data_IF_520770087280
#
_entry.id   IF_520770087280
#
_cell.length_a   1.000
_cell.length_b   1.000
_cell.length_c   1.000
_cell.angle_alpha   90.00
_cell.angle_beta   90.00
_cell.angle_gamma   90.00
#
_symmetry.space_group_name_H-M   'P 1'
#
loop_
_entity.id
_entity.type
_entity.pdbx_description
1 polymer ?
#
# COMPACT_ATOMS: atom_id res chain seq x y z
N UNK A 1 18.38 -5.30 -0.24
CA UNK A 1 18.41 -6.20 -1.26
C UNK A 1 17.87 -5.15 -2.26
N UNK A 2 18.46 -4.84 -3.06
CA UNK A 2 18.59 -4.21 -4.47
C UNK A 2 18.00 -5.08 -5.36
N UNK A 3 16.52 -4.85 -5.83
CA UNK A 3 15.66 -5.92 -6.85
C UNK A 3 16.17 -5.04 -8.25
N UNK A 4 16.88 -5.44 -8.92
CA UNK A 4 17.26 -5.08 -10.47
C UNK A 4 16.39 -5.84 -11.28
N UNK A 5 15.13 -5.01 -11.37
CA UNK A 5 14.33 -5.04 -12.78
C UNK A 5 15.19 -5.43 -14.25
N UNK A 6 15.21 -6.05 -14.98
CA UNK A 6 15.33 -6.00 -16.62
C UNK A 6 14.57 -4.96 -16.95
N UNK A 7 15.09 -4.50 -17.98
CA UNK A 7 13.76 -3.47 -18.87
C UNK A 7 13.26 -4.52 -19.86
N UNK A 8 12.31 -4.66 -20.46
CA UNK A 8 11.77 -5.35 -20.69
C UNK A 8 11.15 -6.40 -20.47
N UNK A 9 10.71 -6.69 -19.22
CA UNK A 9 10.47 -8.19 -17.80
C UNK A 9 9.22 -7.45 -17.41
N UNK A 10 8.32 -8.44 -17.01
CA UNK A 10 6.96 -7.56 -16.47
C UNK A 10 7.23 -8.16 -14.95
N UNK A 11 6.98 -6.59 -13.85
CA UNK A 11 6.70 -6.64 -12.39
C UNK A 11 6.12 -8.16 -12.01
N UNK A 12 6.31 -8.79 -10.98
CA UNK A 12 5.82 -9.95 -10.04
C UNK A 12 4.23 -9.40 -10.03
N UNK A 13 4.50 -7.91 -9.64
CA UNK A 13 2.96 -7.44 -8.90
C UNK A 13 1.93 -7.64 -10.49
N UNK A 14 2.58 -7.61 -11.32
CA UNK A 14 1.79 -8.05 -12.98
C UNK A 14 1.46 -8.93 -13.53
N UNK A 15 1.86 -10.16 -13.06
CA UNK A 15 1.81 -11.40 -13.31
C UNK A 15 0.83 -12.39 -12.17
N UNK A 16 0.43 -11.81 -10.93
CA UNK A 16 -1.09 -11.98 -10.57
C UNK A 16 -2.01 -11.53 -11.16
N UNK A 17 -2.98 -12.31 -11.78
CA UNK A 17 -3.30 -11.91 -12.69
C UNK A 17 -4.98 -11.62 -12.13
N UNK A 18 -6.52 -11.23 -13.10
CA UNK A 18 -7.25 -10.40 -11.92
C UNK A 18 -8.53 -11.41 -12.61
N UNK A 19 -9.23 -12.10 -11.41
CA UNK A 19 -10.90 -12.84 -11.66
C UNK A 19 -11.68 -12.26 -11.84
N UNK A 20 -11.28 -10.91 -11.62
CA UNK A 20 -12.76 -10.41 -11.98
C UNK A 20 -12.69 -8.55 -11.80
N UNK A 21 -13.64 -8.34 -12.22
CA UNK A 21 -13.48 -7.03 -12.54
C UNK A 21 -13.35 -5.93 -11.37
N UNK A 22 -13.77 -6.31 -10.59
CA UNK A 22 -13.66 -5.46 -9.15
C UNK A 22 -12.03 -5.90 -8.64
N UNK A 23 -11.37 -6.58 -9.01
CA UNK A 23 -10.01 -6.97 -8.50
C UNK A 23 -9.23 -5.69 -9.59
N UNK A 24 -9.75 -5.36 -10.75
CA UNK A 24 -9.33 -4.83 -11.89
C UNK A 24 -9.19 -3.30 -11.81
N UNK A 25 -10.38 -2.71 -10.56
CA UNK A 25 -10.48 -1.68 -10.42
C UNK A 25 -9.67 -1.39 -9.00
N UNK A 26 -8.96 -1.82 -8.14
CA UNK A 26 -7.57 -2.24 -7.33
C UNK A 26 -6.38 -2.00 -7.54
N UNK A 27 -6.38 -2.12 -8.82
CA UNK A 27 -5.12 -1.84 -9.30
C UNK A 27 -4.48 -0.62 -9.14
N UNK A 28 -5.35 0.47 -10.13
CA UNK A 28 -4.87 2.07 -9.94
C UNK A 28 -3.94 2.24 -8.81
N UNK A 29 -4.72 2.35 -7.85
CA UNK A 29 -3.64 2.77 -6.56
C UNK A 29 -2.76 2.23 -5.78
N UNK A 30 -2.71 0.72 -6.31
CA UNK A 30 -1.62 0.24 -6.04
C UNK A 30 -0.42 0.94 -6.99
N UNK A 31 -0.70 0.26 -8.23
CA UNK A 31 0.30 0.92 -9.50
C UNK A 31 1.02 2.47 -9.15
N UNK A 32 -0.17 3.35 -8.64
CA UNK A 32 0.44 5.09 -8.00
C UNK A 32 1.60 4.65 -7.08
N UNK A 33 0.88 3.87 -5.89
CA UNK A 33 2.05 3.49 -4.68
C UNK A 33 3.62 3.19 -5.42
N UNK A 34 3.31 2.16 -5.79
CA UNK A 34 4.64 1.45 -6.67
C UNK A 34 5.79 2.55 -7.43
N UNK A 35 4.64 3.00 -8.44
CA UNK A 35 5.14 4.23 -9.22
C UNK A 35 5.71 5.73 -8.89
N UNK A 36 5.39 5.83 -7.37
CA UNK A 36 5.08 7.38 -6.88
C UNK A 36 4.59 8.54 -7.09
N UNK A 37 3.15 7.91 -7.99
CA UNK A 37 2.76 9.14 -8.77
C UNK A 37 1.35 9.01 -7.58
N UNK A 38 1.54 7.79 -6.56
CA UNK A 38 0.22 8.47 -5.53
C UNK A 38 0.57 9.88 -4.90
N UNK A 39 -0.55 10.85 -5.24
CA UNK A 39 -0.30 12.36 -4.15
C UNK A 39 -0.69 11.83 -2.61
N UNK A 40 -0.05 12.03 -1.91
CA UNK A 40 -0.08 12.76 -0.75
C UNK A 40 0.10 13.91 -0.48
N UNK A 41 -0.39 14.52 0.68
CA UNK A 41 -0.13 16.10 1.71
C UNK A 41 1.64 16.12 1.51
N UNK A 42 2.47 14.97 1.61
CA UNK A 42 3.62 15.43 1.60
C UNK A 42 4.45 15.90 0.40
N UNK A 43 3.78 15.29 -0.78
CA UNK A 43 3.72 15.55 -2.22
C UNK A 43 3.48 17.23 -2.44
N UNK A 44 2.18 17.24 -2.46
CA UNK A 44 1.72 18.24 -2.24
C UNK A 44 2.09 19.50 -1.86
N UNK A 45 2.59 19.31 -0.44
CA UNK A 45 3.41 20.34 0.45
C UNK A 45 5.10 20.62 -0.47
N UNK A 46 5.68 19.73 -1.11
CA UNK A 46 6.57 19.91 -1.34
C UNK A 46 6.63 20.35 -2.97
N UNK A 47 5.60 20.12 -3.54
CA UNK A 47 6.00 20.24 -5.47
C UNK A 47 4.64 21.99 -5.54
N UNK A 48 3.73 22.19 -4.54
CA UNK A 48 2.82 23.37 -4.79
C UNK A 48 3.54 24.01 -4.59
N UNK A 49 2.82 25.20 -5.71
CA UNK A 49 3.50 26.82 -6.19
C UNK A 49 3.27 27.55 -4.66
N UNK A 50 2.48 26.89 -3.58
CA UNK A 50 1.42 27.90 -2.30
C UNK A 50 2.20 26.75 -1.40
N UNK A 51 1.77 27.99 -0.44
CA UNK A 51 1.95 27.15 1.16
C UNK A 51 0.77 26.12 1.53
N UNK A 52 1.10 24.91 1.22
CA UNK A 52 0.38 23.53 1.74
C UNK A 52 1.26 22.98 2.67
N UNK A 53 0.43 22.41 3.82
CA UNK A 53 0.59 21.59 4.97
C UNK A 53 0.80 20.59 4.31
N UNK A 54 1.91 19.38 5.24
CA UNK A 54 1.69 18.47 4.58
C UNK A 54 1.26 17.33 5.56
N UNK A 55 0.38 18.19 6.81
CA UNK A 55 -0.08 17.36 7.70
C UNK A 55 -1.33 16.64 7.48
N UNK A 56 -1.50 15.28 7.39
CA UNK A 56 -2.89 13.94 7.26
C UNK A 56 -3.96 15.14 7.60
N UNK A 57 -4.54 15.48 6.34
CA UNK A 57 -6.44 16.34 6.96
C UNK A 57 -7.05 14.92 7.42
N UNK A 58 -7.13 14.01 7.22
CA UNK A 58 -8.21 13.16 7.97
C UNK A 58 -7.86 13.17 9.58
N UNK A 59 -6.27 12.88 10.24
CA UNK A 59 -6.15 12.51 11.60
C UNK A 59 -6.18 13.94 12.17
N UNK A 60 -4.79 14.66 11.26
CA UNK A 60 -4.57 16.33 11.97
C UNK A 60 -3.48 16.01 12.84
N UNK A 61 -2.78 14.77 13.12
CA UNK A 61 -1.68 14.61 13.69
C UNK A 61 -0.25 15.14 13.51
N UNK A 62 -0.12 14.02 12.12
CA UNK A 62 1.07 13.97 11.79
C UNK A 62 1.23 14.28 9.98
N UNK A 63 1.94 14.25 9.26
CA UNK A 63 2.64 14.35 8.13
C UNK A 63 1.87 13.30 7.19
N UNK A 64 1.47 13.48 6.05
CA UNK A 64 0.93 12.05 5.33
C UNK A 64 1.92 11.94 4.29
N UNK A 65 2.59 11.19 4.92
CA UNK A 65 3.85 10.07 4.67
C UNK A 65 2.77 8.80 3.49
N UNK A 66 3.80 8.19 2.86
CA UNK A 66 3.37 6.75 2.79
C UNK A 66 3.42 5.84 3.50
N UNK A 67 4.06 5.92 4.72
CA UNK A 67 4.24 5.17 6.11
C UNK A 67 2.74 5.33 6.88
N UNK A 68 2.81 7.03 6.77
CA UNK A 68 1.11 7.08 7.31
C UNK A 68 0.49 6.84 7.24
N UNK A 69 -0.07 6.75 5.53
CA UNK A 69 -1.05 6.61 4.87
C UNK A 69 -1.63 5.13 5.17
N UNK A 70 -0.30 4.22 5.10
CA UNK A 70 -0.05 3.01 5.33
C UNK A 70 -0.12 1.99 6.74
N UNK A 71 -0.13 3.17 7.26
CA UNK A 71 0.50 2.03 8.74
C UNK A 71 0.36 2.98 9.74
N UNK A 72 0.08 4.02 9.98
CA UNK A 72 -0.20 4.78 11.26
C UNK A 72 -1.66 5.64 11.39
N UNK A 73 -2.60 6.12 10.39
CA UNK A 73 -3.34 7.09 10.02
C UNK A 73 -4.04 6.71 11.14
N UNK A 74 -4.62 7.46 12.15
CA UNK A 74 -5.77 6.97 12.85
C UNK A 74 -6.83 6.82 12.41
N UNK A 75 -7.38 7.45 11.92
CA UNK A 75 -8.57 7.81 10.74
C UNK A 75 -9.25 6.80 9.84
N UNK A 76 -8.20 5.80 9.55
CA UNK A 76 -7.95 4.73 8.97
C UNK A 76 -7.87 3.23 9.46
N UNK A 77 -7.99 2.87 10.85
CA UNK A 77 -7.29 2.34 11.35
C UNK A 77 -8.61 1.16 11.00
N UNK A 78 -9.78 1.76 11.35
CA UNK A 78 -10.85 0.82 11.15
C UNK A 78 -10.80 -0.26 10.22
N UNK A 79 -10.27 0.44 8.99
CA UNK A 79 -10.51 -0.05 7.73
C UNK A 79 -8.97 -1.03 7.33
N UNK A 80 -7.97 -0.73 7.75
CA UNK A 80 -6.56 -1.09 8.11
C UNK A 80 -6.57 -2.43 8.93
N UNK A 81 -6.66 -2.29 10.15
CA UNK A 81 -6.74 -3.51 10.86
C UNK A 81 -7.18 -4.77 10.55
N UNK A 82 -8.27 -5.11 10.02
CA UNK A 82 -8.54 -6.45 9.79
C UNK A 82 -7.35 -6.98 8.55
N UNK A 83 -8.12 -6.32 7.55
CA UNK A 83 -6.84 -6.44 6.27
C UNK A 83 -5.28 -6.80 6.75
N UNK A 84 -4.52 -5.82 7.56
CA UNK A 84 -3.11 -6.17 8.02
C UNK A 84 -3.38 -7.68 8.81
N UNK A 85 -4.17 -7.50 9.92
CA UNK A 85 -4.23 -9.24 10.27
C UNK A 85 -4.33 -10.15 9.22
N UNK A 86 -4.60 -9.64 8.41
CA UNK A 86 -4.96 -11.17 7.18
C UNK A 86 -3.50 -11.08 6.41
N UNK A 87 -2.98 -10.05 6.51
CA UNK A 87 -1.12 -9.94 5.51
C UNK A 87 -0.84 -10.72 6.40
N UNK A 88 -0.58 -9.93 8.07
CA UNK A 88 0.60 -10.77 8.96
C UNK A 88 0.09 -12.11 9.35
N UNK A 89 -0.72 -12.93 8.88
CA UNK A 89 -1.43 -14.24 9.25
C UNK A 89 -0.20 -15.11 8.06
N UNK A 90 -0.79 -14.45 6.83
CA UNK A 90 -0.06 -14.92 5.64
C UNK A 90 1.63 -14.65 5.58
N UNK A 91 1.96 -13.89 5.73
CA UNK A 91 3.82 -13.53 6.40
C UNK A 91 4.09 -14.67 7.22
N UNK A 92 3.88 -14.83 8.16
CA UNK A 92 3.58 -15.79 9.54
C UNK A 92 3.94 -16.86 8.76
N UNK A 93 3.07 -17.23 7.76
CA UNK A 93 2.67 -18.62 7.55
C UNK A 93 3.80 -19.16 6.77
N UNK A 94 4.44 -18.10 5.83
CA UNK A 94 5.70 -18.10 5.06
C UNK A 94 6.78 -18.30 5.72
N UNK A 95 7.13 -17.90 6.72
CA UNK A 95 8.21 -17.24 7.55
C UNK A 95 8.93 -16.17 7.36
N UNK A 96 8.49 -15.03 6.53
CA UNK A 96 8.92 -13.56 6.52
C UNK A 96 8.32 -12.61 7.39
N UNK A 97 7.51 -12.84 9.04
CA UNK A 97 7.38 -11.51 9.33
C UNK A 97 8.69 -11.35 9.94
N UNK A 98 9.99 -11.93 10.35
CA UNK A 98 11.27 -11.54 10.52
C UNK A 98 11.93 -11.02 9.77
N UNK A 99 11.92 -11.09 8.10
CA UNK A 99 12.56 -9.93 7.49
C UNK A 99 11.58 -8.39 7.39
N UNK A 100 10.61 -8.47 7.79
CA UNK A 100 9.60 -6.95 7.79
C UNK A 100 10.52 -6.58 9.75
N UNK A 101 11.93 -6.06 9.41
CA UNK A 101 12.57 -5.37 10.76
C UNK A 101 12.14 -3.73 11.13
N UNK A 102 11.32 -3.05 10.31
CA UNK A 102 10.96 -2.08 10.78
C UNK A 102 9.69 -1.40 10.13
N UNK A 103 9.06 -0.35 10.28
CA UNK A 103 7.84 0.01 9.65
C UNK A 103 7.81 0.47 8.31
N UNK A 104 8.65 1.21 7.86
CA UNK A 104 9.03 1.61 6.71
C UNK A 104 9.52 0.30 5.55
N UNK A 105 9.75 -0.74 6.32
CA UNK A 105 10.14 -2.14 5.32
C UNK A 105 8.70 -2.09 5.51
N UNK A 106 8.08 -2.80 6.35
CA UNK A 106 6.47 -3.12 6.17
C UNK A 106 5.86 -2.51 5.13
N UNK A 107 6.15 -0.71 5.49
CA UNK A 107 5.41 0.08 4.00
C UNK A 107 5.92 -0.23 2.53
N UNK A 108 7.12 -1.04 2.64
CA UNK A 108 7.80 -1.17 1.20
C UNK A 108 7.68 -2.27 0.93
N UNK A 109 7.32 -3.46 1.73
CA UNK A 109 6.78 -4.54 1.49
C UNK A 109 5.12 -4.86 1.05
N UNK A 110 4.40 -3.66 1.64
CA UNK A 110 2.93 -3.54 1.15
C UNK A 110 3.07 -3.28 -0.09
N UNK A 111 3.53 -1.50 -0.74
CA UNK A 111 3.55 -1.32 -2.32
C UNK A 111 4.41 -2.71 -2.81
N UNK A 112 5.64 -3.29 -2.89
CA UNK A 112 6.54 -4.60 -3.56
C UNK A 112 6.44 -5.63 -2.49
N UNK A 113 5.65 -6.29 -2.34
CA UNK A 113 6.59 -7.78 -1.67
C UNK A 113 7.41 -8.22 -2.24
N UNK A 114 7.77 -8.72 -3.36
CA UNK A 114 8.59 -9.10 -3.93
C UNK A 114 10.47 -9.07 -3.57
N UNK A 115 10.25 -7.83 -2.49
CA UNK A 115 11.29 -7.21 -1.95
C UNK A 115 11.79 -8.50 -0.94
N UNK A 116 10.55 -9.12 -0.37
CA UNK A 116 10.90 -10.23 1.04
C UNK A 116 10.39 -11.48 0.36
N UNK A 117 9.39 -11.41 -0.63
CA UNK A 117 9.06 -13.01 -0.76
C UNK A 117 10.36 -13.32 -1.83
N UNK A 118 10.60 -14.34 -1.58
CA UNK A 118 11.35 -15.48 -2.72
C UNK A 118 10.76 -15.96 -3.85
N UNK A 119 10.99 -15.95 -5.20
CA UNK A 119 10.62 -16.39 -6.42
C UNK A 119 10.76 -17.87 -6.47
N UNK A 120 9.59 -19.05 -5.74
CA UNK A 120 9.30 -19.76 -5.43
C UNK A 120 8.37 -20.63 -6.17
N UNK A 121 8.24 -21.72 -6.49
CA UNK A 121 6.85 -22.34 -6.59
C UNK A 121 5.81 -22.32 -5.47
N UNK A 122 6.88 -22.93 -4.22
CA UNK A 122 5.78 -23.29 -3.27
C UNK A 122 5.63 -21.91 -2.10
N UNK A 123 5.76 -20.37 -2.75
CA UNK A 123 4.92 -19.39 -2.35
C UNK A 123 3.36 -19.15 -3.31
N UNK A 124 3.74 -19.05 -4.46
CA UNK A 124 2.65 -19.26 -5.05
C UNK A 124 1.66 -19.04 -5.30
N UNK A 125 0.49 -19.52 -4.29
CA UNK A 125 -0.59 -19.80 -3.79
C UNK A 125 -0.71 -18.60 -2.79
N UNK A 126 0.16 -18.44 -1.82
CA UNK A 126 0.27 -17.51 -0.47
C UNK A 126 0.46 -15.92 -1.37
N UNK A 127 1.24 -16.32 -2.29
CA UNK A 127 2.00 -14.86 -3.22
C UNK A 127 0.49 -14.46 -3.61
N UNK A 128 -0.51 -15.16 -4.39
CA UNK A 128 -1.41 -15.02 -4.84
C UNK A 128 -2.60 -14.35 -3.71
N UNK A 129 -2.89 -14.76 -2.99
CA UNK A 129 -3.98 -14.42 -1.36
C UNK A 129 -3.17 -13.16 -1.10
N UNK A 130 -1.76 -13.05 -0.35
CA UNK A 130 -1.11 -11.56 0.08
C UNK A 130 -1.44 -10.67 -1.13
N UNK A 131 -1.32 -10.96 -2.11
CA UNK A 131 -1.66 -9.80 -3.45
C UNK A 131 -3.06 -9.59 -3.56
N UNK A 132 -3.71 -10.56 -3.15
CA UNK A 132 -4.76 -9.74 -3.06
C UNK A 132 -5.49 -8.88 -1.73
N UNK A 133 -4.87 -9.65 -0.55
CA UNK A 133 -5.19 -8.77 0.57
C UNK A 133 -4.43 -7.49 0.75
N UNK A 134 -3.34 -7.15 0.16
CA UNK A 134 -2.66 -5.79 -0.17
C UNK A 134 -3.34 -4.73 -1.24
N UNK A 135 -4.10 -5.71 -2.63
CA UNK A 135 -5.06 -4.81 -3.19
C UNK A 135 -5.55 -4.63 -2.41
N UNK A 136 -6.38 -5.40 -1.67
CA UNK A 136 -7.99 -4.94 -0.85
C UNK A 136 -7.78 -3.61 0.03
N UNK A 137 -6.68 -3.70 1.16
CA UNK A 137 -6.21 -2.92 1.61
C UNK A 137 -6.02 -1.52 0.96
N UNK A 138 -5.14 -1.32 0.23
CA UNK A 138 -5.48 0.25 -0.62
C UNK A 138 -5.79 0.40 -1.10
N UNK A 139 -6.82 -0.42 -2.19
CA UNK A 139 -8.37 0.15 -2.40
C UNK A 139 -9.31 0.80 -1.23
N UNK A 140 -9.53 0.00 -0.01
CA UNK A 140 -9.94 0.60 1.18
C UNK A 140 -9.60 1.60 2.25
N UNK A 141 -8.07 1.77 2.09
CA UNK A 141 -7.49 3.03 2.54
C UNK A 141 -7.43 4.22 1.78
N UNK A 142 -7.61 4.42 -0.05
CA UNK A 142 -7.84 5.12 -0.56
C UNK A 142 -9.17 5.46 -1.16
N UNK A 143 -10.33 4.69 -0.57
CA UNK A 143 -11.74 4.94 -0.78
C UNK A 143 -11.76 6.10 0.45
N UNK A 144 -11.27 5.18 1.39
CA UNK A 144 -11.96 5.84 2.99
C UNK A 144 -11.26 7.31 2.79
N UNK A 145 -9.85 7.09 2.31
CA UNK A 145 -9.62 8.61 2.72
C UNK A 145 -10.12 9.35 1.76
N UNK A 146 -10.74 9.07 0.38
CA UNK A 146 -11.53 10.45 -0.11
C UNK A 146 -12.68 10.87 0.26
N UNK A 147 -12.85 9.71 0.71
CA UNK A 147 -14.86 9.75 1.62
C UNK A 147 -14.57 11.07 2.61
N UNK A 148 -13.57 10.96 3.34
CA UNK A 148 -13.10 11.28 4.76
C UNK A 148 -13.01 13.24 4.22
N UNK A 149 -12.15 13.24 3.26
CA UNK A 149 -11.85 14.48 2.40
C UNK A 149 -12.92 15.11 2.15
N UNK A 150 -14.15 14.66 1.58
CA UNK A 150 -15.13 14.84 1.25
C UNK A 150 -16.14 15.39 2.29
N UNK A 151 -16.16 14.47 3.23
CA UNK A 151 -17.05 15.09 4.44
C UNK A 151 -16.35 16.48 5.19
N UNK A 152 -14.95 16.98 4.85
CA UNK A 152 -14.33 17.53 5.62
C UNK A 152 -14.30 18.80 5.09
N UNK A 153 -14.27 18.88 3.68
CA UNK A 153 -14.22 19.73 2.72
C UNK A 153 -16.08 20.49 2.75
N UNK A 154 -16.92 20.01 2.86
CA UNK A 154 -18.60 19.75 2.27
C UNK A 154 -18.88 20.92 3.41
N UNK A 155 -18.01 21.55 4.42
CA UNK A 155 -18.28 23.02 5.35
C UNK A 155 -17.44 24.17 4.69
#
# INVERSE_FOLDING_TARGET
>A
MNIQYSPGTFHPLIQVGCSSALEVTRLPTRFRLLTGTYVLQVNRCRFNQYAISAVCPNCKVEDETVEHFLLHCSALEQVRAPVMCQIWNLLESMDLTKRVTSPALLAQTLIDWSIIVPNLPSYRDKTLMLEFHIRRLFFHLHTTRYRLYEELSGN
#
